data_IF_786008444435
#
_entry.id   IF_786008444435
#
_cell.length_a   1.000
_cell.length_b   1.000
_cell.length_c   1.000
_cell.angle_alpha   90.00
_cell.angle_beta   90.00
_cell.angle_gamma   90.00
#
_symmetry.space_group_name_H-M   'P 1'
#
loop_
_entity.id
_entity.type
_entity.pdbx_description
1 polymer ?
#
# COMPACT_ATOMS: atom_id res chain seq x y z
N UNK A 1 18.16 7.99 10.87
CA UNK A 1 16.40 8.36 10.76
C UNK A 1 16.24 7.64 9.49
N UNK A 2 15.24 6.71 9.76
CA UNK A 2 14.74 5.57 8.41
C UNK A 2 13.28 5.57 8.63
N UNK A 3 12.95 5.97 7.50
CA UNK A 3 11.41 5.40 6.37
C UNK A 3 11.09 4.59 6.13
N UNK A 4 9.80 3.77 6.61
CA UNK A 4 9.31 2.63 6.04
C UNK A 4 7.97 2.65 5.56
N UNK A 5 7.37 1.99 4.49
CA UNK A 5 6.21 2.25 4.52
C UNK A 5 5.64 0.61 4.57
N UNK A 6 4.31 0.39 5.50
CA UNK A 6 4.15 -1.00 5.39
C UNK A 6 2.85 -1.00 5.19
N UNK A 7 2.15 -2.27 5.21
CA UNK A 7 0.40 -2.59 4.66
C UNK A 7 0.04 -2.54 6.09
N UNK A 8 -1.04 -2.04 6.36
CA UNK A 8 -2.02 -2.63 7.55
C UNK A 8 -2.84 -3.66 7.49
N UNK A 9 -2.55 -4.46 8.37
CA UNK A 9 -2.93 -6.10 8.75
C UNK A 9 -4.15 -5.86 8.65
N UNK A 10 -5.05 -5.53 9.41
CA UNK A 10 -6.27 -5.02 9.42
C UNK A 10 -7.41 -4.29 8.61
N UNK A 11 -6.81 -3.94 7.19
CA UNK A 11 -7.12 -2.85 6.23
C UNK A 11 -6.75 -3.35 5.04
N UNK A 12 -8.15 -3.85 4.55
CA UNK A 12 -8.21 -4.70 3.37
C UNK A 12 -8.03 -3.67 2.06
N UNK A 13 -7.39 -3.37 1.05
CA UNK A 13 -7.49 -3.18 0.04
C UNK A 13 -8.56 -3.00 -0.92
N UNK A 14 -9.48 -1.97 -1.03
CA UNK A 14 -10.29 -1.58 -1.69
C UNK A 14 -10.68 -1.22 -3.52
N UNK A 15 -11.46 -1.29 -4.04
CA UNK A 15 -12.05 -0.43 -5.14
C UNK A 15 -12.75 0.82 -4.99
N UNK A 16 -12.28 1.78 -5.42
CA UNK A 16 -13.42 2.95 -5.65
C UNK A 16 -14.09 2.82 -6.56
N UNK A 17 -15.21 4.53 -6.37
CA UNK A 17 -16.27 4.35 -7.30
C UNK A 17 -15.77 4.85 -9.03
N UNK A 18 -14.47 5.31 -9.05
CA UNK A 18 -13.65 6.12 -10.09
C UNK A 18 -12.84 4.75 -10.77
N UNK A 19 -13.47 3.25 -10.38
CA UNK A 19 -12.74 2.01 -10.88
C UNK A 19 -10.74 2.39 -10.25
N UNK A 20 -10.39 2.77 -9.42
CA UNK A 20 -9.31 3.00 -9.38
C UNK A 20 -8.87 2.06 -7.87
N UNK A 21 -7.83 1.57 -7.76
CA UNK A 21 -7.46 1.05 -5.96
C UNK A 21 -6.65 1.57 -5.36
N UNK A 22 -7.62 1.29 -4.15
CA UNK A 22 -7.11 1.96 -2.80
C UNK A 22 -6.35 0.77 -1.78
N UNK A 23 -5.02 1.47 -2.10
CA UNK A 23 -4.25 0.47 -0.76
C UNK A 23 -3.75 1.49 0.49
N UNK A 24 -4.47 1.09 1.40
CA UNK A 24 -4.21 1.87 2.94
C UNK A 24 -2.45 0.85 3.72
N UNK A 25 -1.87 2.17 4.06
CA UNK A 25 -0.36 2.22 4.14
C UNK A 25 -0.25 2.65 5.78
N UNK A 26 0.71 2.05 6.02
CA UNK A 26 1.60 2.73 7.27
C UNK A 26 2.48 3.72 7.00
N UNK A 27 3.37 4.85 7.35
CA UNK A 27 4.12 5.64 7.61
C UNK A 27 4.77 5.11 8.45
N UNK A 28 5.74 4.76 8.54
CA UNK A 28 6.78 4.59 9.97
C UNK A 28 8.10 5.26 9.82
N UNK A 29 8.65 6.03 11.16
CA UNK A 29 9.50 6.74 11.27
C UNK A 29 10.36 5.88 12.41
N UNK A 30 11.48 5.71 11.97
CA UNK A 30 12.38 4.65 13.32
C UNK A 30 11.84 3.77 14.00
N UNK A 31 10.94 2.86 12.72
CA UNK A 31 10.37 1.88 13.52
C UNK A 31 8.62 2.27 14.06
N UNK A 32 8.33 3.89 14.73
CA UNK A 32 7.50 4.08 14.89
C UNK A 32 6.29 4.31 13.69
N UNK A 33 5.17 4.28 14.77
CA UNK A 33 3.93 4.88 13.38
C UNK A 33 4.11 5.86 13.13
N UNK A 34 4.25 6.59 12.72
CA UNK A 34 4.09 8.37 11.71
C UNK A 34 2.86 8.88 11.31
N UNK A 35 2.27 7.63 10.68
CA UNK A 35 0.87 8.23 9.63
C UNK A 35 0.20 7.61 9.04
N UNK A 36 -0.93 7.02 8.54
CA UNK A 36 -1.98 6.83 7.79
C UNK A 36 -1.77 7.35 6.95
N UNK A 37 -1.29 6.74 5.41
CA UNK A 37 -1.61 7.24 4.60
C UNK A 37 -2.35 6.10 3.04
N UNK A 38 -3.40 6.48 2.38
CA UNK A 38 -3.95 5.93 1.65
C UNK A 38 -3.06 5.92 0.35
N UNK A 39 -2.33 4.35 -0.73
CA UNK A 39 -2.40 4.75 -1.68
C UNK A 39 -3.03 4.30 -3.13
N UNK A 40 -3.34 5.78 -4.19
CA UNK A 40 -4.68 5.44 -5.20
C UNK A 40 -3.77 5.04 -6.28
N UNK A 41 -3.87 3.84 -6.54
CA UNK A 41 -3.73 3.18 -8.36
C UNK A 41 -4.86 3.15 -9.05
N UNK A 42 -4.23 3.44 -10.17
CA UNK A 42 -4.91 2.66 -11.43
C UNK A 42 -5.23 1.00 -11.12
N UNK A 43 -6.09 0.34 -11.90
CA UNK A 43 -6.15 -0.54 -12.09
C UNK A 43 -4.89 -1.19 -12.97
N UNK A 44 -4.27 -0.66 -13.97
CA UNK A 44 -3.06 -1.33 -14.74
C UNK A 44 -1.68 -1.10 -13.57
N UNK A 45 -1.37 0.01 -12.81
CA UNK A 45 -0.94 0.44 -11.95
C UNK A 45 -0.77 -0.47 -10.67
N UNK A 46 -2.10 -1.19 -10.51
CA UNK A 46 -2.28 -2.40 -9.12
C UNK A 46 -1.61 -3.94 -9.90
N UNK A 47 -2.33 -3.79 -10.95
CA UNK A 47 -1.61 -5.40 -11.98
C UNK A 47 -0.34 -5.47 -11.98
N UNK A 48 0.15 -4.20 -12.19
CA UNK A 48 1.89 -4.22 -12.64
C UNK A 48 2.60 -4.19 -11.22
N UNK A 49 1.95 -3.86 -10.20
CA UNK A 49 2.35 -3.73 -8.58
C UNK A 49 2.51 -5.12 -8.23
N UNK A 50 1.19 -5.33 -8.67
CA UNK A 50 1.12 -7.32 -7.87
C UNK A 50 2.31 -8.54 -8.94
N UNK A 51 2.39 -8.05 -10.24
CA UNK A 51 3.35 -9.20 -10.83
C UNK A 51 4.87 -8.60 -10.63
N UNK A 52 4.98 -7.99 -10.08
CA UNK A 52 6.92 -7.33 -9.64
C UNK A 52 6.69 -8.60 -8.70
N UNK A 53 8.01 -9.14 -8.88
CA UNK A 53 8.56 -10.09 -8.55
C UNK A 53 8.24 -10.31 -6.67
N UNK A 54 8.67 -8.84 -6.39
CA UNK A 54 8.87 -8.90 -4.66
C UNK A 54 7.88 -8.48 -3.79
N UNK A 55 6.49 -8.89 -4.65
CA UNK A 55 5.26 -8.30 -3.77
C UNK A 55 4.37 -10.45 -3.43
N UNK A 56 5.31 -11.09 -4.02
CA UNK A 56 4.94 -12.57 -3.51
C UNK A 56 5.63 -13.08 -2.53
N UNK A 57 5.53 -12.61 -1.48
CA UNK A 57 5.54 -13.20 -0.34
C UNK A 57 6.85 -13.57 0.33
N UNK A 58 7.77 -12.53 0.97
CA UNK A 58 8.16 -13.45 2.30
C UNK A 58 7.97 -13.26 4.14
#
# INVERSE_FOLDING_TARGET
MTWRIDRIPSKRVSVTDDNRVRLPLWILRDGRHAADAPLTLSRVEAEHLHAEPHCRGR
#
